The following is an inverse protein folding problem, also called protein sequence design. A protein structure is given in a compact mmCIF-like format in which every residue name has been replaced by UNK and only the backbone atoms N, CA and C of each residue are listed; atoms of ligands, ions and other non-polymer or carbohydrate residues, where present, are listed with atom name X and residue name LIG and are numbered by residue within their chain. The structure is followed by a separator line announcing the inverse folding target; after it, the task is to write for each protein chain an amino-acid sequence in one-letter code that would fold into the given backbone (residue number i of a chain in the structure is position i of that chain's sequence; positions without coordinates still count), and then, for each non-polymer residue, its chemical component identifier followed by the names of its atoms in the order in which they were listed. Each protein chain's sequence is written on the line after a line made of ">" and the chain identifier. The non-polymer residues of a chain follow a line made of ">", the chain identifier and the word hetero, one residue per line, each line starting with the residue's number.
data_IF_545815022825
#
_entry.id   IF_545815022825
#
_cell.length_a   1.000
_cell.length_b   1.000
_cell.length_c   1.000
_cell.angle_alpha   90.00
_cell.angle_beta   90.00
_cell.angle_gamma   90.00
#
_symmetry.space_group_name_H-M   'P 1'
#
loop_
_entity.id
_entity.type
_entity.pdbx_description
1 polymer ?
#
# COMPACT_ATOMS: atom_id res chain seq x y z
N UNK A 1 -17.54 17.88 -8.35
CA UNK A 1 -16.39 18.79 -8.13
C UNK A 1 -15.02 18.24 -8.27
N UNK A 2 -13.81 18.11 -9.16
CA UNK A 2 -12.90 17.99 -9.04
C UNK A 2 -11.70 18.51 -7.73
N UNK A 3 -12.24 19.49 -7.38
CA UNK A 3 -11.69 20.12 -6.20
C UNK A 3 -12.06 19.38 -5.07
N UNK A 4 -13.27 18.58 -5.00
CA UNK A 4 -13.59 18.19 -3.84
C UNK A 4 -12.34 16.61 -3.79
N UNK A 5 -12.19 16.23 -4.57
CA UNK A 5 -11.77 14.16 -4.88
C UNK A 5 -10.42 15.31 -4.52
N UNK A 6 -9.63 15.77 -4.97
CA UNK A 6 -7.94 16.13 -4.20
C UNK A 6 -8.27 16.20 -3.10
N UNK A 7 -8.78 17.55 -2.54
CA UNK A 7 -9.16 17.74 -1.35
C UNK A 7 -9.70 16.23 -0.21
N UNK A 8 -10.31 15.81 -0.44
CA UNK A 8 -10.42 14.26 -0.04
C UNK A 8 -9.09 13.45 0.32
N UNK A 9 -8.52 13.28 -1.13
CA UNK A 9 -7.51 12.58 -0.99
C UNK A 9 -6.25 12.96 0.13
N UNK A 10 -5.90 14.57 -0.39
CA UNK A 10 -4.87 15.18 0.76
C UNK A 10 -5.37 14.88 2.29
N UNK A 11 -6.55 14.93 2.61
CA UNK A 11 -7.06 14.64 4.26
C UNK A 11 -6.78 13.21 4.51
N UNK A 12 -7.24 12.61 3.46
CA UNK A 12 -7.09 10.86 3.74
C UNK A 12 -5.35 10.54 3.73
N UNK A 13 -4.83 11.19 2.84
CA UNK A 13 -3.25 11.08 3.62
C UNK A 13 -2.46 11.63 4.62
N UNK A 14 -2.91 12.51 4.79
CA UNK A 14 -2.59 13.45 6.01
C UNK A 14 -3.15 12.17 7.33
N UNK A 15 -4.47 11.94 7.19
CA UNK A 15 -4.97 11.05 8.30
C UNK A 15 -4.10 9.75 8.55
N UNK A 16 -4.40 8.91 7.21
CA UNK A 16 -4.21 7.55 7.37
C UNK A 16 -3.37 6.81 6.08
N UNK A 17 -2.40 8.13 6.01
CA UNK A 17 -1.62 7.73 4.65
C UNK A 17 -0.75 6.28 4.75
N UNK A 18 -0.54 5.80 4.02
CA UNK A 18 1.12 5.23 3.91
C UNK A 18 1.97 5.16 2.63
N UNK A 19 3.01 5.52 2.47
CA UNK A 19 3.70 5.43 1.57
C UNK A 19 4.30 3.90 0.91
N UNK A 20 4.12 3.44 0.09
CA UNK A 20 4.11 2.06 -0.45
C UNK A 20 5.42 2.41 -1.69
N UNK A 21 6.62 2.12 -0.81
CA UNK A 21 7.66 1.95 -2.12
C UNK A 21 7.88 0.66 -2.77
N UNK A 22 8.30 0.66 -3.95
CA UNK A 22 8.41 -0.32 -4.47
C UNK A 22 9.65 -0.49 -5.55
N UNK A 23 10.23 -1.73 -5.87
CA UNK A 23 11.13 -1.62 -7.16
C UNK A 23 10.27 -1.86 -8.55
N UNK A 24 9.79 -2.76 -8.44
CA UNK A 24 9.24 -3.47 -9.30
C UNK A 24 7.43 -3.68 -9.71
N UNK A 25 7.09 -3.49 -11.42
CA UNK A 25 5.49 -3.30 -11.05
C UNK A 25 4.57 -4.53 -10.15
N UNK A 26 5.03 -5.72 -10.64
CA UNK A 26 5.10 -6.99 -9.97
C UNK A 26 4.25 -6.90 -8.40
N UNK A 27 5.15 -6.16 -7.68
CA UNK A 27 4.73 -5.63 -6.27
C UNK A 27 3.72 -5.15 -6.21
N UNK A 28 3.60 -4.36 -6.73
CA UNK A 28 2.36 -2.89 -7.07
C UNK A 28 1.31 -3.80 -7.15
N UNK A 29 1.58 -4.94 -8.14
CA UNK A 29 0.17 -5.62 -8.85
C UNK A 29 -0.29 -6.25 -7.93
N UNK A 30 0.48 -6.88 -6.96
CA UNK A 30 0.39 -7.87 -5.69
C UNK A 30 -0.79 -7.17 -4.59
N UNK A 31 0.21 -6.18 -3.90
CA UNK A 31 -1.12 -4.87 -3.49
C UNK A 31 -2.11 -4.65 -4.07
N UNK A 32 -2.35 -4.30 -5.37
CA UNK A 32 -3.40 -3.53 -5.94
C UNK A 32 -4.50 -4.46 -6.25
N UNK A 33 -4.39 -5.98 -6.47
CA UNK A 33 -4.96 -7.36 -6.71
C UNK A 33 -5.64 -7.73 -5.20
N UNK A 34 -5.03 -7.14 -4.42
CA UNK A 34 -5.55 -7.44 -2.67
C UNK A 34 -4.78 -9.28 -2.41
N UNK A 35 -3.88 -9.51 -3.13
CA UNK A 35 -2.78 -10.99 -2.82
C UNK A 35 -2.12 -10.90 -1.96
N UNK A 36 -3.11 -10.86 -0.39
CA UNK A 36 -2.75 -10.20 0.26
C UNK A 36 -1.27 -11.65 1.43
N UNK A 37 -2.44 -12.94 1.29
CA UNK A 37 -1.51 -13.95 1.58
C UNK A 37 -0.02 -14.40 0.34
N UNK A 38 -0.26 -13.96 -0.92
CA UNK A 38 0.73 -14.02 -1.76
C UNK A 38 1.98 -13.13 -1.27
N UNK A 39 1.77 -11.69 -1.18
CA UNK A 39 2.43 -10.90 -0.91
C UNK A 39 2.77 -10.84 0.33
N UNK A 40 2.46 -10.80 1.57
CA UNK A 40 3.04 -10.90 3.39
C UNK A 40 3.35 -12.24 3.55
N UNK A 41 2.78 -13.19 3.11
CA UNK A 41 3.28 -14.61 3.53
C UNK A 41 4.42 -15.69 2.14
N UNK A 42 3.54 -15.92 1.49
CA UNK A 42 4.55 -16.09 0.49
C UNK A 42 5.50 -15.34 0.32
N UNK A 43 5.64 -14.51 -0.20
CA UNK A 43 6.93 -13.75 -0.81
C UNK A 43 7.42 -12.87 0.61
N UNK A 44 6.80 -13.46 1.76
CA UNK A 44 7.71 -12.34 3.00
C UNK A 44 8.89 -12.04 2.72
N UNK A 45 10.04 -12.67 2.38
CA UNK A 45 11.28 -12.27 2.56
C UNK A 45 11.86 -11.62 1.36
N UNK A 46 11.02 -11.43 0.27
CA UNK A 46 11.01 -10.57 -1.00
C UNK A 46 10.35 -9.37 -0.52
N UNK A 47 9.03 -9.46 0.26
CA UNK A 47 8.86 -8.20 0.41
C UNK A 47 9.50 -7.16 1.31
N UNK A 48 9.88 -7.39 1.99
CA UNK A 48 11.54 -6.92 2.92
C UNK A 48 12.67 -6.17 2.21
N UNK A 49 12.56 -6.77 1.02
CA UNK A 49 14.33 -6.28 0.29
C UNK A 49 13.31 -5.41 -1.20
N UNK A 50 12.09 -5.57 -1.39
CA UNK A 50 11.31 -5.00 -2.50
C UNK A 50 10.87 -4.26 -2.12
N UNK A 51 9.91 -3.76 -1.21
CA UNK A 51 9.04 -3.07 -0.46
C UNK A 51 9.77 -2.41 0.52
N UNK A 52 8.80 -0.88 0.90
CA UNK A 52 8.95 -0.26 2.01
C UNK A 52 7.64 0.12 2.53
N UNK A 53 7.03 -0.04 3.48
CA UNK A 53 6.16 0.77 4.36
C UNK A 53 6.46 1.71 5.51
N UNK A 54 5.91 2.96 4.82
CA UNK A 54 6.42 4.20 5.49
C UNK A 54 4.78 4.94 5.94
N UNK A 55 4.68 4.94 7.65
CA UNK A 55 3.22 5.91 7.95
C UNK A 55 3.61 7.19 7.33
N UNK A 56 3.01 7.66 7.21
CA UNK A 56 2.58 9.72 7.04
C UNK A 56 1.32 9.83 7.61
N UNK A 57 0.59 9.29 7.31
CA UNK A 57 -1.14 9.47 8.56
C UNK A 57 -0.66 9.70 9.59
N UNK A 58 -1.35 11.23 10.28
CA UNK A 58 -1.20 11.32 12.00
C UNK A 58 -2.19 10.68 12.74
N UNK A 59 -3.16 10.54 12.85
CA UNK A 59 -4.30 9.62 13.24
C UNK A 59 -3.99 7.96 12.74
N UNK A 60 -3.78 7.47 11.71
CA UNK A 60 -2.74 6.12 11.50
C UNK A 60 -1.68 5.82 12.41
N UNK A 61 -0.53 6.93 12.49
CA UNK A 61 0.23 6.65 13.52
C UNK A 61 -0.15 6.63 15.47
N UNK A 62 -0.96 7.11 15.27
CA UNK A 62 -1.31 7.80 16.81
C UNK A 62 -2.14 6.04 16.84
N UNK A 63 -2.62 5.45 15.91
CA UNK A 63 -3.47 4.04 16.21
C UNK A 63 -2.51 3.14 16.41
N UNK A 64 -1.30 3.25 15.88
CA UNK A 64 -0.14 2.41 15.60
C UNK A 64 0.27 2.24 16.67
N UNK A 65 0.27 2.97 18.01
CA UNK A 65 0.66 2.65 19.49
C UNK A 65 0.13 1.49 19.98
N UNK A 66 -0.92 1.44 19.79
CA UNK A 66 -2.28 0.27 19.65
C UNK A 66 -2.99 -0.23 19.04
N UNK A 67 -1.99 -1.42 18.21
CA UNK A 67 -2.66 -2.16 16.86
C UNK A 67 -3.78 -2.69 17.40
N UNK A 68 -4.58 -2.72 16.14
CA UNK A 68 -6.22 -3.95 16.38
C UNK A 68 -6.29 -4.23 14.82
N UNK A 69 -6.98 -5.68 14.93
CA UNK A 69 -7.00 -6.36 13.67
C UNK A 69 -8.21 -5.74 12.72
N UNK A 70 -7.75 -5.42 11.72
CA UNK A 70 -8.82 -4.63 10.72
C UNK A 70 -8.10 -3.03 10.79
N UNK A 71 -7.39 -3.14 11.09
CA UNK A 71 -6.19 -1.60 10.60
C UNK A 71 -5.50 -1.93 9.78
N UNK A 72 -6.09 -0.89 9.05
CA UNK A 72 -5.70 -0.55 7.28
C UNK A 72 -5.46 1.03 6.74
N UNK A 73 -4.43 1.13 6.07
CA UNK A 73 -3.86 2.71 5.87
C UNK A 73 -4.33 2.83 4.51
N UNK A 74 -4.49 4.00 3.84
CA UNK A 74 -4.08 4.43 2.37
C UNK A 74 -2.66 4.42 1.80
N UNK A 75 -2.65 3.68 1.26
CA UNK A 75 -1.35 3.15 0.47
C UNK A 75 -0.87 4.26 -0.93
N UNK A 76 -0.16 5.30 -1.02
CA UNK A 76 0.89 6.13 -2.54
C UNK A 76 1.78 5.05 -2.41
N UNK A 77 1.03 3.97 -4.00
CA UNK A 77 2.37 3.58 -4.31
C UNK A 77 3.87 4.33 -5.05
N UNK A 78 4.63 4.36 -4.55
CA UNK A 78 5.84 5.14 -5.15
C UNK A 78 6.74 3.98 -5.53
N UNK A 79 6.86 3.89 -7.22
CA UNK A 79 8.25 3.45 -7.73
C UNK A 79 9.55 3.96 -7.12
N UNK A 80 10.38 2.98 -7.05
CA UNK A 80 12.14 3.29 -6.73
C UNK A 80 12.58 2.26 -7.07
N UNK A 81 14.39 2.79 -7.46
CA UNK A 81 15.40 2.17 -7.65
C UNK A 81 15.34 0.47 -6.63
N UNK A 82 15.86 -0.26 -7.29
CA UNK A 82 15.91 -1.93 -6.36
C UNK A 82 17.13 -1.16 -5.49
N UNK A 83 18.03 -0.17 -5.71
CA UNK A 83 19.18 0.05 -4.36
C UNK A 83 18.60 1.03 -4.02
N UNK A 84 17.13 1.55 -3.50
CA UNK A 84 16.60 2.59 -2.62
C UNK A 84 16.95 1.87 -1.18
N UNK A 85 16.45 0.30 -1.26
CA UNK A 85 16.40 -0.89 -0.08
C UNK A 85 17.31 -0.90 0.40
N UNK A 86 18.75 -0.49 -0.15
CA UNK A 86 20.26 -0.28 0.42
C UNK A 86 20.51 0.44 1.09
N UNK A 87 20.01 1.63 0.87
CA UNK A 87 20.37 2.93 1.11
C UNK A 87 20.42 3.63 2.47
N UNK A 88 21.02 4.16 3.60
CA UNK A 88 20.81 4.85 4.50
C UNK A 88 19.25 5.10 5.09
N UNK A 89 18.55 5.11 5.64
CA UNK A 89 17.04 5.32 6.59
C UNK A 89 17.09 6.74 5.78
N UNK A 90 17.72 7.90 6.55
CA UNK A 90 18.06 9.13 6.30
C UNK A 90 17.40 9.84 4.68
N UNK A 91 18.43 8.72 3.72
CA UNK A 91 18.68 9.20 2.27
C UNK A 91 16.72 8.24 2.14
N UNK A 92 16.42 7.39 2.03
CA UNK A 92 14.97 6.90 2.19
C UNK A 92 14.15 7.85 2.10
N UNK A 93 13.80 8.29 3.06
CA UNK A 93 13.22 9.14 3.73
C UNK A 93 13.22 10.37 3.18
N UNK A 94 14.41 11.16 2.41
CA UNK A 94 14.62 12.30 2.31
C UNK A 94 13.88 12.33 0.49
N UNK A 95 14.35 10.87 -0.19
CA UNK A 95 13.84 10.59 -1.59
C UNK A 95 12.46 10.30 -1.50
N UNK A 96 11.89 9.28 -0.38
CA UNK A 96 10.30 9.75 -0.42
C UNK A 96 9.96 10.83 -0.41
N UNK A 97 10.05 11.46 0.20
CA UNK A 97 9.55 13.03 0.70
C UNK A 97 9.75 13.89 -1.00
N UNK A 98 10.70 14.08 -1.21
CA UNK A 98 10.59 14.21 -2.74
C UNK A 98 9.90 13.92 -3.58
N UNK A 99 10.15 13.03 -3.68
CA UNK A 99 8.90 12.15 -4.57
C UNK A 99 7.35 12.12 -4.46
N UNK A 100 7.35 11.87 -3.28
CA UNK A 100 5.81 12.63 -2.89
C UNK A 100 5.47 13.92 -3.05
N UNK A 101 6.09 14.74 -2.90
CA UNK A 101 6.17 16.34 -3.28
C UNK A 101 5.93 16.50 -4.63
N UNK A 102 6.79 16.02 -5.57
CA UNK A 102 6.38 16.04 -6.55
C UNK A 102 5.12 15.34 -7.46
N UNK A 103 4.88 14.28 -6.94
CA UNK A 103 3.77 13.73 -7.01
C UNK A 103 2.31 14.74 -6.65
N UNK A 104 2.50 15.16 -5.60
CA UNK A 104 1.12 15.96 -5.29
C UNK A 104 0.79 17.36 -5.61
N UNK A 105 2.07 17.48 -6.05
CA UNK A 105 2.49 19.30 -7.00
C UNK A 105 2.01 19.08 -8.42
N UNK A 106 2.09 17.47 -8.91
CA UNK A 106 0.69 17.81 -10.18
C UNK A 106 -0.37 17.73 -10.47
N UNK A 107 -0.91 18.49 -10.50
CA UNK A 107 -2.38 18.39 -11.10
C UNK A 107 -3.16 16.83 -11.53
N UNK A 108 -2.53 16.81 -12.01
CA UNK A 108 -2.96 15.01 -12.86
C UNK A 108 -3.26 13.81 -12.01
N UNK A 109 -2.52 14.23 -10.99
CA UNK A 109 -2.72 13.32 -9.57
C UNK A 109 -3.51 13.19 -8.24
N UNK A 110 -3.80 12.67 -7.78
CA UNK A 110 -4.81 12.45 -6.53
C UNK A 110 -6.05 13.06 -6.99
N UNK A 111 -6.47 12.97 -7.77
CA UNK A 111 -8.01 13.22 -8.57
C UNK A 111 -8.93 12.30 -8.17
N UNK A 112 -8.66 11.03 -7.50
CA UNK A 112 -9.42 10.38 -6.93
C UNK A 112 -8.45 9.39 -5.37
N UNK A 113 -9.98 9.26 -4.42
CA UNK A 113 -9.55 8.49 -3.23
C UNK A 113 -9.16 7.14 -3.75
N UNK A 114 -9.36 6.81 -4.80
CA UNK A 114 -9.28 5.33 -5.91
C UNK A 114 -7.92 4.64 -6.30
N UNK A 115 -7.29 5.92 -6.29
CA UNK A 115 -5.05 5.82 -6.23
C UNK A 115 -5.00 5.36 -5.13
N UNK A 116 -5.21 5.47 -4.09
CA UNK A 116 -5.01 5.11 -2.49
C UNK A 116 -5.10 3.82 -2.69
N UNK A 117 -4.48 2.57 -2.84
CA UNK A 117 -4.43 0.97 -2.12
C UNK A 117 -4.79 0.84 -0.77
N UNK A 118 -5.37 -0.03 -0.46
CA UNK A 118 -6.01 -0.33 0.91
C UNK A 118 -4.31 -1.09 1.45
N UNK A 119 -3.71 -0.58 2.57
CA UNK A 119 -2.52 -1.65 2.96
C UNK A 119 -3.29 -2.12 4.79
N UNK A 120 -3.30 -3.20 4.81
CA UNK A 120 -3.39 -3.92 5.98
C UNK A 120 -2.58 -3.95 6.82
N UNK A 121 -1.56 -2.88 8.12
CA UNK A 121 -0.90 -2.82 8.39
C UNK A 121 -0.37 -3.57 9.58
N UNK A 122 -1.17 -4.56 9.90
CA UNK A 122 -0.54 -6.03 10.94
C UNK A 122 -0.34 -7.05 9.73
N UNK A 123 -0.57 -7.07 8.37
CA UNK A 123 0.05 -7.85 7.40
C UNK A 123 1.25 -7.62 7.35
N UNK A 124 1.95 -6.22 7.16
CA UNK A 124 3.24 -5.95 6.85
C UNK A 124 4.04 -6.60 7.57
N UNK A 125 5.20 -7.20 6.28
CA UNK A 125 5.76 -8.21 7.49
C UNK A 125 7.16 -7.72 8.91
N UNK A 126 6.89 -8.25 9.75
CA UNK A 126 7.89 -7.46 10.49
C UNK A 126 7.08 -6.32 11.44
N UNK A 127 5.59 -6.45 11.40
CA UNK A 127 5.41 -4.88 12.22
C UNK A 127 4.45 -6.35 12.84
N UNK A 128 4.44 -7.03 13.21
CA UNK A 128 3.10 -7.78 14.32
C UNK A 128 3.58 -9.51 14.30
N UNK A 129 3.25 -10.21 15.01
CA UNK A 129 3.73 -11.48 15.76
C UNK A 129 2.91 -12.47 14.14
N UNK A 130 3.25 -12.64 12.98
CA UNK A 130 2.33 -12.95 11.97
C UNK A 130 2.69 -14.60 11.89
N UNK A 131 1.63 -15.93 11.54
CA UNK A 131 1.26 -17.22 11.12
C UNK A 131 0.68 -17.08 9.63
N UNK A 132 1.09 -18.42 9.26
CA UNK A 132 0.20 -18.53 8.38
C UNK A 132 -1.90 -18.22 7.91
N UNK A 133 -2.03 -18.40 9.32
CA UNK A 133 -3.46 -18.81 9.46
C UNK A 133 -3.76 -17.15 9.67
N UNK A 134 -3.56 -16.29 10.28
CA UNK A 134 -3.63 -14.80 9.85
C UNK A 134 -3.67 -14.49 8.47
N UNK A 135 -3.31 -14.52 7.96
CA UNK A 135 -3.81 -14.56 6.55
C UNK A 135 -4.95 -14.77 5.79
N UNK A 136 -5.64 -16.10 6.84
CA UNK A 136 -6.98 -16.51 6.52
C UNK A 136 -7.87 -15.78 6.89
N UNK A 137 -7.80 -14.78 7.75
CA UNK A 137 -8.86 -13.51 8.41
C UNK A 137 -9.53 -13.44 6.97
N UNK A 138 -10.45 -13.46 6.17
CA UNK A 138 -11.21 -12.41 5.50
C UNK A 138 -12.10 -11.34 5.36
N UNK A 139 -12.14 -11.10 6.64
CA UNK A 139 -12.86 -10.10 7.19
C UNK A 139 -11.95 -8.63 7.47
N UNK A 140 -10.46 -9.11 7.71
CA UNK A 140 -9.13 -8.36 7.38
C UNK A 140 -8.85 -7.82 6.59
N UNK A 141 -8.25 -9.53 5.69
CA UNK A 141 -7.61 -9.66 4.68
C UNK A 141 -8.54 -9.89 3.60
N UNK A 142 -9.49 -9.17 2.88
CA UNK A 142 -10.70 -8.84 2.46
C UNK A 142 -10.06 -9.11 0.82
N UNK A 143 -10.83 -9.99 0.26
CA UNK A 143 -10.18 -10.26 -1.45
C UNK A 143 -10.62 -9.00 -2.41
N UNK A 144 -9.52 -8.93 -3.28
CA UNK A 144 -10.23 -7.75 -4.44
C UNK A 144 -11.44 -7.73 -4.99
N UNK A 145 -12.28 -7.13 -5.47
CA UNK A 145 -12.91 -6.81 -5.97
C UNK A 145 -12.43 -7.75 -7.51
N UNK A 146 -13.09 -8.96 -7.20
CA UNK A 146 -12.98 -10.05 -8.68
C UNK A 146 -13.42 -9.12 -10.01
N UNK A 147 -12.99 -9.06 -10.41
CA UNK A 147 -13.32 -8.33 -11.97
C UNK A 147 -13.97 -10.17 -12.78
N UNK A 148 -15.05 -9.74 -12.75
CA UNK A 148 -15.83 -10.81 -13.13
C UNK A 148 -15.19 -11.43 -14.33
N UNK A 149 -14.64 -12.65 -14.39
CA UNK A 149 -13.91 -13.46 -15.04
C UNK A 149 -15.05 -13.58 -16.45
N UNK A 150 -14.34 -12.96 -17.38
CA UNK A 150 -15.19 -12.91 -18.92
C UNK A 150 -14.80 -14.41 -19.37
N UNK A 151 -15.57 -15.55 -18.78
CA UNK A 151 -15.73 -16.54 -19.69
C UNK A 151 -15.85 -16.40 -20.91
N UNK A 152 -14.84 -16.28 -21.77
CA UNK A 152 -14.97 -15.91 -23.41
C UNK A 152 -15.25 -18.21 -23.87
N UNK A 153 -16.98 -18.14 -23.70
CA UNK A 153 -16.93 -19.35 -24.49
C UNK A 153 -16.63 -19.58 -26.10
N UNK A 154 -15.62 -20.01 -26.03
CA UNK A 154 -15.43 -20.88 -27.16
C UNK A 154 -16.10 -21.39 -28.22
N UNK A 155 -17.00 -20.90 -29.16
CA UNK A 155 -17.62 -21.35 -30.09
C UNK A 155 -17.33 -22.53 -30.94
N UNK A 156 -17.74 -23.58 -31.02
CA UNK A 156 -18.00 -25.50 -31.81
C UNK A 156 -17.70 -24.69 -33.27
#
# INVERSE_FOLDING_TARGET
>A
SQRGAVRDTHTLLDESGVIVAYADEEWAGLLRHFSWRELFWQRREQVQSRMGFYILGHGLYEKALQPYIGMTGHGMLLAVEQAFFSWPQAQQLAHLDARLADYLANPEHCRSTRELAPVPLLGVPGWAAQNAEFYDNTDYFRPGRREASHLVQVPR
#
